data_IF_714933684719
#
_entry.id   IF_714933684719
#
_cell.length_a   1.000
_cell.length_b   1.000
_cell.length_c   1.000
_cell.angle_alpha   90.00
_cell.angle_beta   90.00
_cell.angle_gamma   90.00
#
_symmetry.space_group_name_H-M   'P 1'
#
loop_
_entity.id
_entity.type
_entity.pdbx_description
1 polymer ?
#
# COMPACT_ATOMS: atom_id res chain seq x y z
N UNK A 1 11.29 -8.86 -21.32
CA UNK A 1 9.65 -8.65 -20.85
C UNK A 1 8.85 -7.71 -21.75
N UNK A 2 7.80 -8.40 -22.19
CA UNK A 2 6.86 -7.07 -22.85
C UNK A 2 6.26 -6.49 -21.94
N UNK A 3 6.17 -4.98 -21.12
CA UNK A 3 5.23 -4.32 -20.70
C UNK A 3 3.87 -4.35 -21.56
N UNK A 4 2.80 -3.83 -20.77
CA UNK A 4 1.56 -3.19 -20.98
C UNK A 4 1.39 -2.10 -20.47
N UNK A 5 0.78 -1.17 -21.64
CA UNK A 5 0.66 0.30 -21.80
C UNK A 5 -0.54 0.50 -20.87
N UNK A 6 -0.76 2.07 -20.44
CA UNK A 6 -1.81 2.39 -19.53
C UNK A 6 -3.13 2.66 -20.51
N UNK A 7 -3.20 2.85 -21.58
CA UNK A 7 -4.20 2.37 -22.93
C UNK A 7 -5.09 1.29 -22.93
N UNK A 8 -4.04 -0.05 -22.87
CA UNK A 8 -4.32 -1.28 -22.62
C UNK A 8 -4.76 -1.71 -21.23
N UNK A 9 -4.46 -1.40 -20.18
CA UNK A 9 -4.73 -1.64 -18.85
C UNK A 9 -6.26 -1.15 -18.56
N UNK A 10 -6.32 0.33 -19.14
CA UNK A 10 -7.66 0.97 -19.10
C UNK A 10 -8.54 0.13 -19.84
N UNK A 11 -8.16 -0.39 -21.26
CA UNK A 11 -8.94 -1.45 -22.37
C UNK A 11 -9.04 -2.95 -21.63
N UNK A 12 -8.32 -2.82 -20.73
CA UNK A 12 -8.63 -4.38 -20.28
C UNK A 12 -9.06 -4.61 -18.64
N UNK A 13 -8.34 -3.87 -18.04
CA UNK A 13 -8.21 -4.30 -16.65
C UNK A 13 -9.48 -3.35 -16.23
N UNK A 14 -9.17 -1.90 -16.67
CA UNK A 14 -10.42 -1.03 -15.22
C UNK A 14 -9.98 0.20 -15.53
N UNK A 15 -11.03 1.31 -16.09
CA UNK A 15 -10.43 2.84 -15.80
C UNK A 15 -10.05 3.44 -14.81
N UNK A 16 -9.92 2.13 -14.10
CA UNK A 16 -9.47 2.79 -12.29
C UNK A 16 -8.20 1.79 -12.08
N UNK A 17 -7.36 1.35 -13.31
CA UNK A 17 -6.15 0.65 -13.06
C UNK A 17 -4.85 1.14 -12.58
N UNK A 18 -4.81 2.50 -11.90
CA UNK A 18 -3.84 2.95 -11.29
C UNK A 18 -4.30 2.45 -9.92
N UNK A 19 -5.58 2.14 -9.32
CA UNK A 19 -5.82 1.76 -8.17
C UNK A 19 -5.14 0.37 -8.01
N UNK A 20 -5.20 -0.28 -9.19
CA UNK A 20 -5.23 -1.80 -8.89
C UNK A 20 -3.06 -2.11 -8.80
N UNK A 21 -2.56 -1.30 -9.75
CA UNK A 21 -1.29 -0.99 -9.71
C UNK A 21 -1.06 -0.75 -8.35
N UNK A 22 -1.39 0.35 -7.71
CA UNK A 22 -1.50 0.49 -6.21
C UNK A 22 -1.34 -0.99 -5.21
N UNK A 23 -2.32 -1.67 -4.95
CA UNK A 23 -2.21 -2.59 -4.54
C UNK A 23 -1.08 -4.22 -5.10
N UNK A 24 -0.52 -4.18 -6.18
CA UNK A 24 0.48 -4.63 -6.95
C UNK A 24 1.48 -4.34 -5.77
N UNK A 25 1.90 -3.10 -5.95
CA UNK A 25 3.17 -2.30 -5.39
C UNK A 25 2.94 -2.56 -3.68
N UNK A 26 1.96 -2.74 -3.28
CA UNK A 26 1.59 -2.86 -1.65
C UNK A 26 2.34 -4.47 -1.81
N UNK A 27 1.94 -4.95 -2.62
CA UNK A 27 1.71 -6.52 -2.19
C UNK A 27 3.63 -6.74 -2.42
N UNK A 28 4.11 -5.74 -2.79
CA UNK A 28 5.35 -5.65 -3.08
C UNK A 28 6.24 -6.45 -4.55
N UNK A 29 5.30 -6.59 -5.84
CA UNK A 29 5.48 -6.57 -6.94
C UNK A 29 6.12 -5.44 -7.16
N UNK A 30 7.68 -5.20 -8.30
CA UNK A 30 8.51 -4.07 -8.77
C UNK A 30 7.38 -4.16 -9.81
N UNK A 31 7.23 -2.85 -10.34
CA UNK A 31 6.83 -3.10 -11.57
C UNK A 31 7.64 -1.08 -12.18
N UNK A 32 8.28 -1.76 -13.36
CA UNK A 32 8.71 -0.59 -13.66
C UNK A 32 7.92 0.24 -15.00
N UNK A 33 7.94 1.50 -14.49
CA UNK A 33 7.15 2.78 -15.40
C UNK A 33 7.88 3.50 -16.09
N UNK A 34 7.65 3.29 -17.45
CA UNK A 34 8.61 4.29 -18.48
C UNK A 34 7.37 4.94 -19.56
N UNK A 35 7.64 6.19 -19.61
CA UNK A 35 7.34 7.30 -20.19
C UNK A 35 7.27 6.98 -22.01
N UNK A 36 6.36 6.58 -22.77
CA UNK A 36 6.70 6.97 -24.04
C UNK A 36 6.19 8.23 -24.83
N UNK A 37 5.81 9.15 -24.36
CA UNK A 37 5.58 10.79 -24.64
C UNK A 37 4.19 10.63 -24.88
N UNK A 38 3.12 11.93 -24.63
CA UNK A 38 1.62 11.96 -25.03
C UNK A 38 0.81 11.44 -24.36
N UNK A 39 1.39 11.30 -22.42
CA UNK A 39 0.45 10.74 -21.35
C UNK A 39 0.75 9.29 -21.60
N UNK A 40 1.05 8.45 -22.69
CA UNK A 40 1.41 7.43 -22.71
C UNK A 40 2.16 6.49 -21.94
N UNK A 41 2.31 5.29 -21.13
CA UNK A 41 3.27 4.99 -20.26
C UNK A 41 3.18 3.40 -19.94
N UNK A 42 4.23 2.95 -20.37
CA UNK A 42 4.58 1.24 -20.19
C UNK A 42 4.79 1.28 -18.66
N UNK A 43 4.31 -0.21 -18.63
CA UNK A 43 4.54 -0.96 -16.93
C UNK A 43 4.85 -2.19 -17.34
N UNK A 44 6.13 -2.34 -16.90
CA UNK A 44 6.73 -3.72 -17.50
C UNK A 44 7.18 -4.79 -15.65
N UNK A 45 6.54 -5.77 -15.24
CA UNK A 45 6.97 -6.48 -14.45
C UNK A 45 8.48 -6.11 -14.47
N UNK A 46 9.12 -6.56 -13.35
CA UNK A 46 10.42 -6.53 -13.47
C UNK A 46 10.77 -7.51 -12.25
N UNK A 47 9.61 -7.87 -11.87
CA UNK A 47 10.20 -8.94 -10.23
C UNK A 47 8.99 -9.10 -9.21
N UNK A 48 8.91 -10.47 -8.73
CA UNK A 48 7.72 -10.92 -7.83
C UNK A 48 8.36 -10.42 -6.39
N UNK A 49 7.71 -10.37 -5.15
CA UNK A 49 8.14 -10.30 -4.22
C UNK A 49 8.54 -11.89 -3.72
N UNK A 50 9.53 -11.84 -2.79
CA UNK A 50 10.04 -13.12 -3.07
C UNK A 50 9.52 -13.29 -1.83
N UNK A 51 8.71 -13.12 -0.46
CA UNK A 51 8.23 -14.03 0.73
C UNK A 51 6.75 -13.31 0.23
N UNK A 52 5.83 -14.58 0.68
CA UNK A 52 4.42 -13.78 0.80
C UNK A 52 4.23 -11.97 1.37
N UNK A 53 3.78 -11.71 1.05
CA UNK A 53 3.91 -10.43 1.38
C UNK A 53 2.60 -10.51 2.41
N UNK A 54 3.05 -10.26 3.67
CA UNK A 54 2.65 -9.95 4.89
C UNK A 54 2.29 -8.79 5.15
N UNK A 55 1.13 -8.31 4.47
CA UNK A 55 0.71 -7.00 4.48
C UNK A 55 0.91 -6.48 5.46
N UNK A 56 1.44 -5.52 5.90
CA UNK A 56 2.16 -5.49 7.21
C UNK A 56 1.00 -4.53 7.99
N UNK A 57 0.02 -5.17 9.43
CA UNK A 57 -0.44 -4.80 9.64
C UNK A 57 -0.91 -3.28 10.13
N UNK A 58 -1.80 -3.01 9.94
CA UNK A 58 -2.24 -1.38 10.29
C UNK A 58 -1.07 -1.29 11.72
N UNK A 59 -0.15 -0.07 11.93
CA UNK A 59 0.26 0.12 12.68
C UNK A 59 -0.87 0.06 14.02
N UNK A 60 -1.74 0.37 14.38
CA UNK A 60 -2.43 0.53 15.03
C UNK A 60 -3.26 -0.77 15.32
N UNK A 61 -3.54 -1.76 14.21
CA UNK A 61 -3.78 -2.90 14.29
C UNK A 61 -2.65 -3.87 15.08
N UNK A 62 -1.25 -3.91 14.74
CA UNK A 62 -0.19 -4.35 15.13
C UNK A 62 0.01 -4.09 16.99
N UNK A 63 -0.30 -3.39 16.92
CA UNK A 63 -0.12 -2.45 18.51
C UNK A 63 -1.14 -3.39 19.33
N UNK A 64 -2.65 -2.83 18.92
CA UNK A 64 -3.34 -3.46 19.28
C UNK A 64 -3.62 -5.08 20.08
N UNK A 65 -2.80 -5.60 19.15
CA UNK A 65 -2.69 -6.94 18.91
C UNK A 65 -1.07 -7.37 19.79
N UNK A 66 -0.10 -6.62 20.17
CA UNK A 66 0.82 -6.64 20.28
C UNK A 66 0.38 -6.32 22.31
N UNK A 67 -0.78 -5.12 22.60
CA UNK A 67 -0.96 -4.64 23.52
C UNK A 67 -1.69 -5.99 24.42
N UNK A 68 -2.75 -6.78 23.41
CA UNK A 68 -3.34 -7.76 23.95
C UNK A 68 -3.09 -8.98 24.16
N UNK A 69 -1.99 -9.46 23.79
CA UNK A 69 -0.69 -10.45 23.97
C UNK A 69 -0.12 -10.31 25.14
N UNK A 70 0.39 -9.00 25.94
CA UNK A 70 0.64 -8.67 27.27
C UNK A 70 -0.13 -8.70 28.13
N UNK A 71 -1.51 -8.78 27.92
CA UNK A 71 -2.66 -8.77 28.88
C UNK A 71 -2.94 -7.43 29.34
N UNK A 72 -2.68 -6.16 28.23
CA UNK A 72 -2.79 -4.66 28.54
C UNK A 72 -3.95 -4.13 27.35
N UNK A 73 -5.20 -5.25 27.44
CA UNK A 73 -6.05 -4.25 26.23
C UNK A 73 -6.91 -3.65 26.65
N UNK A 74 -6.65 -3.57 28.07
CA UNK A 74 -7.80 -2.48 28.87
C UNK A 74 -7.38 -0.84 28.48
N UNK A 75 -5.78 -0.75 28.17
CA UNK A 75 -5.27 0.48 27.43
C UNK A 75 -5.49 1.04 25.95
N UNK A 76 -6.11 0.12 25.43
CA UNK A 76 -6.60 0.85 23.82
C UNK A 76 -7.46 1.43 23.97
N UNK A 77 -8.51 1.47 24.55
CA UNK A 77 -8.99 2.71 24.28
C UNK A 77 -8.84 4.18 24.82
N UNK A 78 -7.84 4.52 25.61
CA UNK A 78 -7.34 5.41 26.65
C UNK A 78 -6.00 5.60 25.57
N UNK A 79 -5.39 4.69 24.61
CA UNK A 79 -4.16 5.27 23.70
C UNK A 79 -4.74 5.77 22.84
N UNK A 80 -5.99 5.12 21.93
CA UNK A 80 -7.21 6.02 21.03
C UNK A 80 -7.27 7.54 21.11
N UNK A 81 -8.03 7.78 22.45
CA UNK A 81 -8.22 8.77 23.07
C UNK A 81 -6.90 9.90 23.10
N UNK A 82 -5.84 9.73 23.95
CA UNK A 82 -4.31 10.26 23.54
C UNK A 82 -4.18 10.24 22.47
N UNK A 83 -4.12 9.50 21.48
CA UNK A 83 -3.63 9.97 20.12
C UNK A 83 -4.36 11.14 19.32
N UNK A 84 -5.77 10.61 19.46
CA UNK A 84 -6.82 11.86 18.65
C UNK A 84 -5.84 12.87 19.69
N UNK A 85 -6.08 13.46 21.09
CA UNK A 85 -5.89 14.33 21.67
C UNK A 85 -4.85 15.32 21.37
N UNK A 86 -3.58 14.06 21.10
CA UNK A 86 -2.36 15.16 20.50
C UNK A 86 -1.97 15.06 19.25
N UNK A 87 -2.75 14.87 18.35
CA UNK A 87 -3.47 15.14 17.12
C UNK A 87 -2.56 14.02 16.42
N UNK A 88 -2.41 12.77 16.36
CA UNK A 88 -1.63 12.01 15.83
C UNK A 88 -2.72 10.88 15.32
N UNK A 89 -3.20 11.31 14.01
CA UNK A 89 -4.03 10.62 12.81
C UNK A 89 -2.73 9.13 12.71
N UNK A 90 -3.13 8.24 12.96
CA UNK A 90 -2.79 6.76 12.40
C UNK A 90 -3.39 6.79 11.00
N UNK A 91 -3.41 7.70 10.06
CA UNK A 91 -4.09 7.89 8.58
C UNK A 91 -2.69 7.12 8.03
N UNK A 92 -3.12 5.92 7.11
CA UNK A 92 -1.78 5.87 6.54
C UNK A 92 -2.08 7.00 5.21
N UNK A 93 -0.54 7.54 4.91
CA UNK A 93 -0.88 8.42 3.91
C UNK A 93 -0.81 7.49 2.93
N UNK A 94 -1.60 7.37 1.89
CA UNK A 94 -1.34 6.71 0.67
C UNK A 94 0.07 7.71 -0.68
N UNK A 95 0.27 6.97 -0.59
CA UNK A 95 2.40 7.76 -1.28
C UNK A 95 3.52 8.34 -0.72
N UNK A 96 3.47 7.45 0.59
CA UNK A 96 4.69 7.70 1.07
C UNK A 96 6.08 6.84 0.44
N UNK A 97 5.92 6.46 -0.66
CA UNK A 97 7.14 5.77 -0.75
C UNK A 97 7.50 6.41 -2.02
N UNK A 98 7.96 7.55 -2.00
CA UNK A 98 9.17 8.73 -2.77
C UNK A 98 10.06 9.50 -1.98
N UNK A 99 10.66 8.17 -1.06
CA UNK A 99 12.02 8.75 -0.82
C UNK A 99 13.24 7.76 -0.54
#
# INVERSE_FOLDING_TARGET
MAGVTNAELSATVSLRYGAHLGSLYQLGYKINKESLGEGLFRYTLVGEPSEDFTGKQKAMDALKSELTKQGNSFIIPELEAIMDTIGIAVRYKGGTHNA
#
